data_IF_675844489657
#
_entry.id   IF_675844489657
#
_cell.length_a   1.000
_cell.length_b   1.000
_cell.length_c   1.000
_cell.angle_alpha   90.00
_cell.angle_beta   90.00
_cell.angle_gamma   90.00
#
_symmetry.space_group_name_H-M   'P 1'
#
loop_
_entity.id
_entity.type
_entity.pdbx_description
1 polymer ?
#
# COMPACT_ATOMS: atom_id res chain seq x y z
N UNK A 1 10.58 -15.60 -19.47
CA UNK A 1 9.31 -17.41 -20.11
C UNK A 1 8.22 -16.19 -19.77
N UNK A 2 8.12 -15.76 -18.79
CA UNK A 2 6.29 -15.23 -18.21
C UNK A 2 5.95 -14.70 -19.16
N UNK A 3 6.64 -13.07 -20.15
CA UNK A 3 6.09 -12.19 -20.93
C UNK A 3 5.80 -13.22 -22.11
N UNK A 4 6.24 -14.05 -22.43
CA UNK A 4 5.79 -15.35 -23.41
C UNK A 4 4.44 -15.85 -22.73
N UNK A 5 4.22 -16.57 -21.95
CA UNK A 5 3.06 -16.37 -21.49
C UNK A 5 1.85 -15.72 -21.79
N UNK A 6 1.72 -14.77 -21.08
CA UNK A 6 0.95 -13.52 -21.15
C UNK A 6 0.73 -13.26 -22.75
N UNK A 7 1.77 -12.84 -23.60
CA UNK A 7 1.49 -12.79 -24.95
C UNK A 7 0.90 -13.72 -25.79
N UNK A 8 0.97 -14.95 -25.49
CA UNK A 8 0.42 -16.26 -26.16
C UNK A 8 -0.92 -16.17 -25.14
N UNK A 9 -1.20 -16.36 -24.20
CA UNK A 9 -2.79 -16.00 -23.46
C UNK A 9 -3.74 -14.95 -24.41
N UNK A 10 -2.92 -13.37 -24.73
CA UNK A 10 -3.25 -12.65 -25.33
C UNK A 10 -3.57 -13.21 -26.79
N UNK A 11 -2.54 -14.32 -27.79
CA UNK A 11 -2.93 -13.95 -28.52
C UNK A 11 -4.29 -14.84 -28.92
N UNK A 12 -3.84 -16.22 -27.99
CA UNK A 12 -4.92 -16.91 -27.79
C UNK A 12 -7.13 -16.16 -27.63
N UNK A 13 -6.76 -15.45 -26.80
CA UNK A 13 -7.83 -14.60 -27.01
C UNK A 13 -8.14 -13.58 -27.70
N UNK A 14 -7.39 -13.31 -28.69
CA UNK A 14 -7.82 -12.47 -29.63
C UNK A 14 -8.88 -13.49 -31.25
N UNK A 15 -8.10 -15.14 -30.97
CA UNK A 15 -9.03 -15.85 -32.13
C UNK A 15 -10.56 -16.11 -31.58
N UNK A 16 -10.95 -15.59 -30.34
CA UNK A 16 -12.38 -15.81 -29.77
C UNK A 16 -13.08 -14.53 -30.52
N UNK A 17 -13.93 -14.43 -29.40
CA UNK A 17 -15.17 -13.30 -29.78
C UNK A 17 -15.10 -12.17 -28.66
N UNK A 18 -13.71 -11.54 -28.47
CA UNK A 18 -13.61 -10.07 -27.90
C UNK A 18 -15.08 -9.08 -27.65
N UNK A 19 -15.14 -8.40 -26.36
CA UNK A 19 -15.68 -7.21 -26.21
C UNK A 19 -15.14 -6.15 -26.57
N UNK A 20 -16.01 -4.87 -26.84
CA UNK A 20 -15.27 -3.64 -27.11
C UNK A 20 -13.92 -3.59 -26.20
N UNK A 21 -14.13 -3.50 -24.51
CA UNK A 21 -13.25 -3.36 -23.70
C UNK A 21 -12.38 -4.01 -23.36
N UNK A 22 -12.41 -5.42 -23.71
CA UNK A 22 -11.28 -6.31 -24.01
C UNK A 22 -10.70 -5.91 -24.68
N UNK A 23 -10.87 -5.59 -26.02
CA UNK A 23 -10.02 -5.12 -27.50
C UNK A 23 -9.22 -3.33 -26.76
N UNK A 24 -10.04 -2.48 -25.88
CA UNK A 24 -9.47 -1.31 -26.00
C UNK A 24 -7.92 -1.97 -25.02
N UNK A 25 -7.90 -3.15 -23.83
CA UNK A 25 -6.97 -3.26 -22.87
C UNK A 25 -5.93 -3.91 -23.73
N UNK A 26 -6.47 -5.00 -24.61
CA UNK A 26 -5.28 -5.30 -25.59
C UNK A 26 -4.83 -4.17 -26.54
N UNK A 27 -5.37 -3.42 -27.04
CA UNK A 27 -4.99 -2.63 -27.89
C UNK A 27 -4.01 -1.51 -26.90
N UNK A 28 -4.38 -1.50 -26.06
CA UNK A 28 -3.16 -0.13 -24.85
C UNK A 28 -2.06 -1.62 -24.67
N UNK A 29 -2.23 -2.85 -23.92
CA UNK A 29 -1.10 -3.57 -23.82
C UNK A 29 0.39 -3.55 -24.91
N UNK A 30 -0.50 -3.67 -26.17
CA UNK A 30 0.53 -3.51 -27.45
C UNK A 30 1.25 -2.19 -27.47
N UNK A 31 0.80 -1.33 -27.40
CA UNK A 31 1.22 0.22 -28.00
C UNK A 31 1.89 0.78 -26.32
N UNK A 32 1.65 0.60 -25.22
CA UNK A 32 2.68 1.08 -24.18
C UNK A 32 3.94 -0.03 -23.85
N UNK A 33 4.80 0.33 -23.73
CA UNK A 33 6.10 -0.40 -22.94
C UNK A 33 5.40 -1.09 -21.73
N UNK A 34 5.73 -2.52 -21.52
CA UNK A 34 4.97 -3.23 -20.92
C UNK A 34 5.59 -2.67 -19.39
N UNK A 35 6.73 -2.38 -19.09
CA UNK A 35 7.26 -1.82 -18.15
C UNK A 35 6.55 -0.86 -17.68
N UNK A 36 5.93 0.63 -18.18
CA UNK A 36 4.87 1.40 -17.61
C UNK A 36 3.96 0.44 -17.18
N UNK A 37 2.91 -0.08 -17.64
CA UNK A 37 1.65 -0.98 -16.94
C UNK A 37 2.51 -1.79 -15.57
N UNK A 38 3.19 -2.05 -15.38
CA UNK A 38 4.14 -3.05 -14.55
C UNK A 38 3.86 -1.83 -13.06
N UNK A 39 3.96 -0.23 -12.94
CA UNK A 39 4.12 0.34 -12.15
C UNK A 39 2.65 1.29 -12.14
N UNK A 40 1.26 0.79 -13.13
CA UNK A 40 0.32 1.58 -12.83
C UNK A 40 -0.64 0.62 -11.88
N UNK A 41 -1.85 1.43 -11.00
CA UNK A 41 -2.65 0.59 -10.14
C UNK A 41 -3.56 0.50 -11.09
N UNK A 42 -4.50 -0.31 -10.89
CA UNK A 42 -6.11 -0.93 -11.26
C UNK A 42 -6.85 0.49 -11.82
N UNK A 43 -6.28 1.58 -11.36
CA UNK A 43 -7.38 2.54 -11.35
C UNK A 43 -6.68 3.51 -12.78
N UNK A 44 -5.50 4.03 -12.09
CA UNK A 44 -4.50 4.14 -13.48
C UNK A 44 -4.62 3.48 -14.60
N UNK A 45 -4.89 2.26 -14.53
CA UNK A 45 -4.83 1.13 -16.31
C UNK A 45 -6.42 1.13 -16.67
N UNK A 46 -7.51 1.70 -15.37
CA UNK A 46 -8.69 1.84 -16.25
C UNK A 46 -9.14 3.09 -16.87
N UNK A 47 -8.55 4.14 -16.04
CA UNK A 47 -8.32 5.67 -16.96
C UNK A 47 -7.73 5.63 -17.98
N UNK A 48 -6.69 5.05 -18.02
CA UNK A 48 -5.91 4.88 -19.65
C UNK A 48 -6.36 4.51 -20.59
N UNK A 49 -7.46 3.52 -19.98
CA UNK A 49 -8.18 2.33 -21.54
C UNK A 49 -9.70 2.91 -21.69
N UNK A 50 -9.95 3.58 -20.84
CA UNK A 50 -11.29 4.09 -20.42
C UNK A 50 -12.44 2.67 -20.36
N UNK A 51 -12.20 2.20 -19.31
CA UNK A 51 -13.10 1.18 -18.64
C UNK A 51 -13.21 1.39 -17.37
N UNK A 52 -14.19 0.54 -17.04
CA UNK A 52 -13.86 -0.07 -15.61
C UNK A 52 -12.93 -0.83 -14.74
N UNK A 53 -12.54 -0.43 -13.91
CA UNK A 53 -11.68 -1.30 -12.89
C UNK A 53 -12.10 -2.78 -12.63
N UNK A 54 -13.84 -2.91 -12.26
CA UNK A 54 -14.21 -4.25 -12.69
C UNK A 54 -14.11 -5.09 -13.96
N UNK A 55 -13.76 -4.24 -14.99
CA UNK A 55 -14.15 -5.27 -16.28
C UNK A 55 -11.93 -5.20 -16.52
N UNK A 56 -11.22 -4.33 -16.06
CA UNK A 56 -9.63 -4.55 -15.93
C UNK A 56 -9.63 -6.25 -14.91
N UNK A 57 -10.30 -5.91 -14.19
CA UNK A 57 -9.92 -7.02 -12.86
C UNK A 57 -10.83 -8.71 -14.10
N UNK A 58 -12.11 -8.37 -14.73
CA UNK A 58 -12.54 -9.43 -15.48
C UNK A 58 -11.53 -10.20 -16.91
N UNK A 59 -10.85 -8.66 -17.02
CA UNK A 59 -9.88 -9.24 -18.23
C UNK A 59 -8.70 -9.75 -18.03
N UNK A 60 -8.43 -9.52 -16.50
CA UNK A 60 -7.25 -10.25 -15.93
C UNK A 60 -7.65 -11.96 -15.54
N UNK A 61 -8.89 -12.33 -15.42
CA UNK A 61 -9.26 -13.32 -14.68
C UNK A 61 -9.64 -14.43 -16.25
N UNK A 62 -9.84 -13.93 -17.11
CA UNK A 62 -9.92 -14.17 -18.89
C UNK A 62 -8.75 -14.99 -19.35
N UNK A 63 -7.50 -14.00 -18.62
CA UNK A 63 -5.99 -14.53 -18.86
C UNK A 63 -5.77 -15.57 -17.92
N UNK A 64 -6.67 -16.37 -16.87
CA UNK A 64 -6.04 -16.98 -15.89
C UNK A 64 -5.32 -17.09 -14.79
N UNK A 65 -5.57 -15.23 -14.45
CA UNK A 65 -4.88 -14.90 -12.98
C UNK A 65 -6.11 -14.25 -12.11
N UNK A 66 -5.46 -14.44 -10.70
CA UNK A 66 -6.46 -14.39 -10.23
C UNK A 66 -7.42 -13.08 -10.11
N UNK A 67 -6.73 -11.59 -10.54
CA UNK A 67 -6.96 -10.71 -10.01
C UNK A 67 -5.19 -9.49 -11.21
N UNK A 68 -5.48 -8.31 -10.39
CA UNK A 68 -4.80 -7.87 -11.69
C UNK A 68 -3.34 -7.37 -10.54
N UNK A 69 -3.21 -7.65 -9.81
CA UNK A 69 -1.73 -8.00 -8.97
C UNK A 69 -1.10 -8.99 -9.10
N UNK A 70 -1.72 -10.14 -9.40
CA UNK A 70 -0.92 -11.34 -10.01
C UNK A 70 -0.89 -11.27 -11.59
N UNK A 71 -1.78 -10.38 -12.80
CA UNK A 71 -1.29 -10.23 -13.45
C UNK A 71 -0.13 -9.35 -14.05
N UNK A 72 0.35 -8.45 -12.99
CA UNK A 72 1.00 -7.22 -12.91
C UNK A 72 2.52 -7.77 -12.58
N UNK A 73 2.23 -8.61 -11.54
CA UNK A 73 3.56 -9.33 -10.94
C UNK A 73 4.49 -10.74 -12.26
N UNK A 74 3.65 -11.18 -12.71
CA UNK A 74 3.81 -12.59 -13.79
C UNK A 74 4.07 -11.10 -14.83
N UNK A 75 3.67 -9.82 -15.47
CA UNK A 75 4.43 -9.27 -16.35
C UNK A 75 5.41 -8.81 -15.99
N UNK A 76 5.60 -8.04 -14.53
CA UNK A 76 7.66 -8.00 -14.10
C UNK A 76 8.28 -8.60 -14.30
N UNK A 77 7.72 -10.19 -13.93
CA UNK A 77 8.95 -11.24 -13.90
C UNK A 77 9.19 -11.65 -15.59
N UNK A 78 8.41 -10.66 -16.74
CA UNK A 78 8.55 -11.16 -18.01
C UNK A 78 9.60 -10.39 -18.66
N UNK A 79 9.09 -9.23 -18.18
CA UNK A 79 9.99 -7.54 -18.31
C UNK A 79 11.16 -7.51 -17.81
N UNK A 80 11.67 -7.43 -16.76
CA UNK A 80 12.76 -7.44 -15.65
C UNK A 80 13.53 -8.83 -15.85
N UNK A 81 14.46 -8.83 -16.68
CA UNK A 81 15.35 -10.07 -16.77
C UNK A 81 16.49 -9.40 -15.62
N UNK A 82 15.91 -10.84 -14.46
CA UNK A 82 16.49 -10.85 -13.15
C UNK A 82 17.83 -11.48 -13.60
N UNK A 83 18.65 -10.66 -13.17
CA UNK A 83 19.29 -10.60 -12.72
C UNK A 83 21.06 -11.87 -13.87
N UNK A 84 21.15 -11.08 -15.11
CA UNK A 84 22.29 -11.39 -15.82
C UNK A 84 23.17 -10.11 -15.19
N UNK A 85 23.50 -10.18 -13.88
CA UNK A 85 25.29 -9.77 -13.19
C UNK A 85 25.66 -11.14 -13.05
N UNK A 86 26.99 -10.22 -14.37
CA UNK A 86 28.12 -10.80 -14.39
C UNK A 86 29.09 -10.72 -13.35
N UNK A 87 28.61 -10.82 -12.46
CA UNK A 87 29.71 -10.53 -10.73
C UNK A 87 28.52 -11.63 -10.31
N UNK A 88 29.83 -13.22 -10.31
CA UNK A 88 29.90 -14.70 -9.28
C UNK A 88 29.71 -13.74 -7.89
N UNK A 89 28.61 -14.17 -6.96
CA UNK A 89 28.81 -14.30 -5.39
C UNK A 89 27.62 -13.23 -5.00
N UNK A 90 28.09 -12.19 -4.03
CA UNK A 90 27.10 -11.25 -3.37
C UNK A 90 26.35 -10.21 -4.19
N UNK A 91 26.42 -10.54 -5.68
CA UNK A 91 25.70 -9.01 -6.33
C UNK A 91 24.31 -8.88 -6.40
N UNK A 92 23.28 -9.55 -5.83
CA UNK A 92 22.20 -9.08 -5.58
C UNK A 92 21.78 -8.78 -4.32
N UNK A 93 22.75 -8.61 -3.37
CA UNK A 93 23.12 -7.69 -2.33
C UNK A 93 22.87 -6.07 -2.65
N UNK A 94 23.30 -5.56 -3.68
CA UNK A 94 24.27 -4.61 -4.48
C UNK A 94 22.50 -4.24 -5.31
N UNK A 95 22.25 -5.12 -5.77
CA UNK A 95 20.75 -4.73 -6.58
C UNK A 95 19.74 -4.51 -5.47
N UNK A 96 19.32 -5.28 -4.17
CA UNK A 96 18.25 -5.23 -3.15
C UNK A 96 18.31 -3.48 -2.80
N UNK A 97 20.10 -3.98 -2.51
CA UNK A 97 20.20 -1.89 -1.73
C UNK A 97 19.88 -1.22 -2.64
N UNK A 98 20.34 -1.00 -4.38
CA UNK A 98 19.33 0.21 -4.87
C UNK A 98 17.92 0.61 -5.28
N UNK A 99 17.60 -1.49 -4.63
CA UNK A 99 15.98 -0.88 -4.79
C UNK A 99 15.73 -0.38 -3.64
N UNK A 100 16.02 -0.69 -2.71
CA UNK A 100 15.16 0.27 -0.78
C UNK A 100 16.11 1.54 -1.52
N UNK A 101 17.34 2.33 -1.96
CA UNK A 101 17.69 3.30 -1.90
C UNK A 101 16.69 4.10 -2.93
N UNK A 102 16.66 3.81 -4.18
CA UNK A 102 15.05 4.20 -5.02
C UNK A 102 13.96 4.27 -4.16
N UNK A 103 13.52 3.61 -3.52
CA UNK A 103 12.15 3.85 -3.16
C UNK A 103 12.23 4.89 -1.77
N UNK A 104 13.24 4.57 -1.07
CA UNK A 104 13.71 5.90 -0.14
C UNK A 104 13.28 7.38 -0.69
N UNK A 105 14.28 7.40 -1.72
CA UNK A 105 13.97 8.76 -2.71
C UNK A 105 12.80 9.10 -2.88
N UNK A 106 12.09 8.24 -3.94
CA UNK A 106 10.36 8.60 -4.55
C UNK A 106 9.61 8.56 -3.29
N UNK A 107 9.81 7.54 -2.27
CA UNK A 107 8.45 7.92 -0.62
C UNK A 107 9.15 9.62 -0.44
N UNK A 108 10.10 9.84 0.21
CA UNK A 108 10.46 11.50 0.69
C UNK A 108 10.00 12.57 -0.78
N UNK A 109 10.10 12.04 -1.73
CA UNK A 109 9.74 12.49 -2.75
C UNK A 109 7.64 13.09 -2.91
N UNK A 110 7.14 11.90 -2.70
CA UNK A 110 5.83 11.84 -2.74
C UNK A 110 5.42 11.98 -1.83
N UNK A 111 5.68 12.48 0.37
CA UNK A 111 5.30 12.94 0.95
C UNK A 111 5.93 14.13 1.15
N UNK A 112 4.30 14.97 0.65
CA UNK A 112 4.61 16.58 0.99
C UNK A 112 4.62 16.82 2.54
N UNK A 113 5.14 18.10 2.92
CA UNK A 113 4.66 18.54 4.03
C UNK A 113 3.44 19.35 4.66
N UNK A 114 2.96 19.69 3.65
CA UNK A 114 1.11 19.44 3.93
C UNK A 114 0.19 18.47 4.35
N UNK A 115 0.89 16.95 3.65
CA UNK A 115 0.09 15.87 3.60
C UNK A 115 0.38 15.63 4.79
N UNK A 116 1.70 15.57 4.95
CA UNK A 116 2.38 15.20 6.60
C UNK A 116 1.51 16.30 7.79
N UNK A 117 1.45 17.15 7.70
CA UNK A 117 0.93 18.25 8.42
C UNK A 117 -0.51 17.97 8.14
N UNK A 118 -1.66 17.84 7.37
CA UNK A 118 -2.68 17.26 7.60
C UNK A 118 -3.41 15.35 8.50
N UNK A 119 -1.71 14.77 8.15
CA UNK A 119 -1.67 13.62 8.89
C UNK A 119 -1.68 13.93 10.54
N UNK A 120 -0.98 14.63 10.84
CA UNK A 120 -0.87 15.13 12.26
C UNK A 120 -2.15 15.50 12.82
N UNK A 121 -2.63 16.77 11.87
CA UNK A 121 -3.87 17.07 12.61
C UNK A 121 -5.23 15.96 12.61
N UNK A 122 -5.05 14.85 11.95
CA UNK A 122 -5.89 13.78 11.91
C UNK A 122 -5.98 13.28 13.19
N UNK A 123 -4.80 12.99 13.22
CA UNK A 123 -3.75 12.16 14.94
C UNK A 123 -4.30 12.30 15.95
N UNK A 124 -4.01 13.80 16.08
CA UNK A 124 -4.25 15.03 17.38
C UNK A 124 -5.58 15.40 17.36
N UNK A 125 -6.49 15.52 16.21
CA UNK A 125 -7.74 15.51 16.65
C UNK A 125 -8.98 14.12 17.05
N UNK A 126 -8.25 13.22 16.60
CA UNK A 126 -8.56 12.08 16.78
C UNK A 126 -9.01 11.74 18.64
N UNK A 127 -9.98 11.34 18.94
CA UNK A 127 -10.30 10.68 20.10
C UNK A 127 -9.66 9.32 20.52
N UNK A 128 -9.95 8.43 19.21
CA UNK A 128 -9.16 7.17 19.45
C UNK A 128 -8.73 6.95 17.72
N UNK A 129 -7.70 6.08 17.28
CA UNK A 129 -7.45 5.63 16.54
C UNK A 129 -7.50 4.09 15.87
N UNK A 130 -7.86 3.67 15.27
CA UNK A 130 -8.06 2.33 14.58
C UNK A 130 -7.23 2.11 13.41
N UNK A 131 -5.85 1.25 13.52
CA UNK A 131 -4.89 0.93 12.71
C UNK A 131 -5.47 -0.29 11.55
N UNK A 132 -5.35 -0.68 10.64
CA UNK A 132 -5.80 -1.63 10.07
C UNK A 132 -4.84 -1.86 8.77
N UNK A 133 -4.57 -3.26 8.76
CA UNK A 133 -3.33 -3.79 7.29
C UNK A 133 -3.88 -5.00 7.42
N UNK A 134 -4.11 -5.75 6.06
CA UNK A 134 -4.12 -6.86 5.77
C UNK A 134 -2.70 -8.21 5.62
N UNK A 135 -2.73 -9.12 5.46
CA UNK A 135 -1.52 -9.79 5.36
C UNK A 135 -0.27 -8.53 5.48
N UNK A 136 0.91 -8.78 5.18
CA UNK A 136 1.93 -8.04 5.31
C UNK A 136 1.91 -6.58 5.48
N UNK A 137 0.61 -5.80 5.16
CA UNK A 137 0.49 -4.76 5.61
C UNK A 137 -0.10 -4.55 7.18
N UNK A 138 -0.38 -5.41 7.72
CA UNK A 138 -0.70 -5.29 9.14
C UNK A 138 0.55 -5.49 10.35
N UNK A 139 1.94 -5.43 9.62
CA UNK A 139 2.74 -5.24 10.37
C UNK A 139 3.39 -3.61 10.48
N UNK A 140 3.12 -2.89 9.46
CA UNK A 140 3.14 -1.71 9.53
C UNK A 140 2.12 -0.89 10.19
N UNK A 141 0.70 -1.64 10.26
CA UNK A 141 -0.25 -1.04 10.90
C UNK A 141 0.14 -1.30 12.52
N UNK A 142 0.54 -2.47 13.22
CA UNK A 142 0.94 -3.02 14.40
C UNK A 142 2.02 -1.92 15.09
N UNK A 143 3.41 -1.75 14.05
CA UNK A 143 4.26 -1.07 14.15
C UNK A 143 3.75 0.55 15.03
N UNK A 144 2.67 1.08 13.78
CA UNK A 144 2.18 2.46 14.07
C UNK A 144 1.45 2.80 15.13
N UNK A 145 0.83 1.39 15.67
CA UNK A 145 -0.15 1.46 16.77
C UNK A 145 0.79 1.32 18.44
N UNK A 146 2.05 0.41 18.26
CA UNK A 146 2.83 0.26 19.35
C UNK A 146 3.82 1.99 19.47
N UNK A 147 3.47 2.49 18.37
CA UNK A 147 4.41 3.64 18.77
C UNK A 147 3.43 4.80 18.60
N UNK A 148 2.61 5.05 18.46
CA UNK A 148 1.22 5.88 18.89
C UNK A 148 1.21 5.55 20.63
N UNK A 149 0.73 4.53 20.63
CA UNK A 149 0.68 3.70 22.39
C UNK A 149 1.52 4.47 23.43
N UNK A 150 3.04 4.05 22.93
CA UNK A 150 4.09 4.84 23.98
C UNK A 150 4.18 5.98 23.66
N UNK A 151 3.37 7.00 23.08
CA UNK A 151 3.41 8.44 22.94
C UNK A 151 2.22 8.67 24.00
N UNK A 152 1.09 7.61 24.31
CA UNK A 152 0.24 7.82 25.39
C UNK A 152 -0.99 8.34 24.65
N UNK A 153 -1.01 7.85 22.62
CA UNK A 153 -1.99 8.14 21.72
C UNK A 153 -2.84 7.03 21.73
N UNK A 154 -3.99 7.18 22.27
CA UNK A 154 -5.35 5.70 21.94
C UNK A 154 -5.23 5.30 20.92
N UNK A 155 -4.98 4.14 20.66
CA UNK A 155 -4.98 2.89 19.39
C UNK A 155 -5.58 1.97 19.34
N UNK A 156 -6.43 1.45 18.47
CA UNK A 156 -6.48 -0.07 18.35
C UNK A 156 -5.86 -0.73 17.23
N UNK A 157 -5.21 -1.81 17.44
CA UNK A 157 -4.88 -2.58 16.29
C UNK A 157 -5.37 -4.58 15.96
N UNK A 158 -6.44 -4.46 15.52
CA UNK A 158 -6.85 -6.10 15.33
C UNK A 158 -6.31 -6.84 14.07
N UNK A 159 -6.49 -8.01 14.13
CA UNK A 159 -5.99 -8.99 13.56
C UNK A 159 -7.02 -9.43 12.58
N UNK A 160 -7.75 -9.38 11.94
CA UNK A 160 -9.18 -9.79 11.37
C UNK A 160 -9.81 -9.00 10.63
N UNK A 161 -10.59 -9.20 9.60
CA UNK A 161 -11.35 -8.57 9.04
C UNK A 161 -12.77 -8.48 9.78
N UNK A 162 -12.74 -9.54 10.37
CA UNK A 162 -14.29 -9.51 11.02
C UNK A 162 -13.89 -8.69 12.12
N UNK A 163 -13.43 -8.62 13.47
CA UNK A 163 -12.77 -8.11 14.38
C UNK A 163 -12.97 -6.56 14.20
N UNK A 164 -12.06 -6.01 13.15
CA UNK A 164 -11.70 -4.82 12.71
C UNK A 164 -13.02 -4.47 11.84
N UNK A 165 -13.98 -5.13 11.44
CA UNK A 165 -15.41 -4.03 11.46
C UNK A 165 -16.09 -4.06 12.70
N UNK A 166 -15.99 -5.47 13.50
CA UNK A 166 -16.95 -4.78 15.19
C UNK A 166 -15.96 -3.66 15.48
N UNK A 167 -14.50 -3.59 15.22
CA UNK A 167 -14.75 -2.24 15.99
C UNK A 167 -15.05 -0.95 15.12
N UNK A 168 -14.82 -1.16 13.63
CA UNK A 168 -15.43 0.24 13.63
C UNK A 168 -16.83 0.44 13.45
N UNK A 169 -17.55 -0.52 13.45
CA UNK A 169 -18.90 -0.21 14.01
C UNK A 169 -19.34 0.10 15.27
N UNK A 170 -18.00 0.27 16.24
CA UNK A 170 -18.62 1.54 17.54
C UNK A 170 -17.99 2.03 17.74
N UNK A 171 -17.38 2.89 16.07
CA UNK A 171 -16.96 4.15 16.30
C UNK A 171 -17.64 4.77 15.63
N UNK A 172 -16.78 6.66 15.57
CA UNK A 172 -18.10 7.42 14.93
C UNK A 172 -17.23 9.16 14.21
N UNK A 173 -17.08 9.78 13.96
CA UNK A 173 -16.85 11.02 14.13
C UNK A 173 -15.78 12.05 14.47
N UNK A 174 -15.52 11.35 16.07
CA UNK A 174 -14.80 11.70 16.84
C UNK A 174 -13.01 10.71 16.36
N UNK A 175 -13.35 9.81 15.68
CA UNK A 175 -12.41 8.98 15.65
C UNK A 175 -11.60 8.80 14.16
N UNK A 176 -10.51 8.32 14.05
CA UNK A 176 -9.48 8.24 13.26
C UNK A 176 -9.51 6.61 12.45
N UNK A 177 -9.77 6.02 11.26
CA UNK A 177 -9.17 4.95 10.73
C UNK A 177 -7.81 5.32 9.85
N UNK A 178 -6.46 4.72 10.41
CA UNK A 178 -5.60 4.53 9.29
C UNK A 178 -5.51 3.03 8.86
N UNK A 179 -5.27 3.50 7.54
CA UNK A 179 -5.40 2.23 6.77
C UNK A 179 -3.83 1.63 5.88
N UNK A 180 -3.26 0.76 5.85
CA UNK A 180 -2.50 0.00 5.24
C UNK A 180 -2.50 -0.82 3.95
N UNK A 181 -2.54 -0.03 2.95
CA UNK A 181 -2.34 -1.24 1.87
C UNK A 181 -1.56 -0.71 0.50
N UNK A 182 -0.34 -1.74 0.55
CA UNK A 182 0.64 -1.71 -0.83
C UNK A 182 -0.66 -1.28 -2.28
N UNK A 183 -1.52 -2.55 -2.50
CA UNK A 183 -1.76 -1.93 -3.96
C UNK A 183 -2.93 -1.04 -4.00
N UNK A 184 -3.69 -0.50 -2.62
CA UNK A 184 -5.29 0.30 -2.60
C UNK A 184 -5.96 -0.67 -3.14
N UNK A 185 -5.81 -1.99 -3.29
CA UNK A 185 -7.26 -2.84 -3.92
C UNK A 185 -7.37 -4.38 -2.86
N UNK A 186 -7.13 -4.41 -2.22
CA UNK A 186 -7.37 -5.41 -1.39
C UNK A 186 -8.95 -5.44 -0.56
N UNK A 187 -9.28 -6.19 -1.35
CA UNK A 187 -11.04 -6.35 -0.58
C UNK A 187 -11.33 -5.59 0.71
N UNK A 188 -10.91 -6.66 1.29
CA UNK A 188 -11.06 -6.04 2.85
C UNK A 188 -10.59 -4.84 3.41
N UNK A 189 -9.36 -4.45 3.02
CA UNK A 189 -9.27 -2.71 3.19
C UNK A 189 -10.03 -1.81 2.49
N UNK A 190 -11.03 -1.97 1.45
CA UNK A 190 -11.48 -0.80 0.91
C UNK A 190 -12.83 -0.98 1.48
N UNK A 191 -13.45 -2.51 1.84
CA UNK A 191 -14.88 -2.74 2.32
C UNK A 191 -14.61 -1.93 4.58
N UNK A 192 -13.24 -2.49 4.74
CA UNK A 192 -13.31 -1.05 5.89
C UNK A 192 -13.05 0.42 5.94
N UNK A 193 -12.53 0.71 4.70
CA UNK A 193 -12.78 1.93 4.56
C UNK A 193 -14.00 2.48 3.96
N UNK A 194 -14.87 2.17 3.52
CA UNK A 194 -16.23 2.40 3.27
C UNK A 194 -17.04 2.21 4.36
N UNK A 195 -16.98 1.39 5.42
CA UNK A 195 -17.90 0.92 6.74
C UNK A 195 -17.20 2.45 7.71
N UNK A 196 -15.98 2.80 7.43
CA UNK A 196 -15.58 3.64 8.59
C UNK A 196 -15.83 5.19 7.90
N UNK A 197 -16.11 5.21 6.98
CA UNK A 197 -16.92 6.89 5.72
C UNK A 197 -18.10 6.57 6.12
N UNK A 198 -19.05 5.59 6.38
CA UNK A 198 -20.30 5.29 6.81
C UNK A 198 -20.94 5.88 8.04
N UNK A 199 -19.37 5.09 8.78
CA UNK A 199 -19.57 5.74 10.64
C UNK A 199 -19.09 6.99 11.14
N UNK A 200 -19.18 8.05 9.78
CA UNK A 200 -18.89 8.92 10.08
C UNK A 200 -17.02 9.48 10.74
N UNK A 201 -16.53 8.23 10.52
CA UNK A 201 -15.02 7.87 10.59
C UNK A 201 -13.92 9.07 10.07
N UNK A 202 -13.20 10.35 9.83
CA UNK A 202 -12.30 10.38 9.13
C UNK A 202 -11.19 8.88 8.70
N UNK A 203 -10.67 9.22 7.41
CA UNK A 203 -9.62 7.95 7.19
C UNK A 203 -7.83 8.62 6.68
N UNK A 204 -6.99 8.51 7.15
CA UNK A 204 -5.83 8.02 6.88
C UNK A 204 -5.66 7.03 5.84
N UNK A 205 -4.67 7.23 4.57
CA UNK A 205 -4.63 6.00 3.93
C UNK A 205 -3.12 6.38 3.75
N UNK A 206 -2.31 4.94 3.86
CA UNK A 206 -0.53 4.70 3.83
C UNK A 206 -0.69 3.68 2.41
N UNK A 207 -0.37 3.86 1.37
CA UNK A 207 -0.17 3.26 0.30
C UNK A 207 0.88 3.62 -0.94
N UNK A 208 1.25 3.01 -1.88
CA UNK A 208 2.09 3.06 -2.83
C UNK A 208 1.51 3.92 -3.86
N UNK A 209 0.26 3.57 -4.49
CA UNK A 209 -0.70 4.65 -4.91
C UNK A 209 -1.48 5.70 -5.09
N UNK A 210 -1.09 6.51 -5.20
CA UNK A 210 -1.88 8.03 -5.46
C UNK A 210 -3.91 8.03 -5.86
N UNK A 211 -3.58 7.08 -6.93
CA UNK A 211 -4.69 6.55 -7.53
C UNK A 211 -5.34 4.95 -6.77
N UNK A 212 -6.03 4.80 -6.48
CA UNK A 212 -6.37 3.28 -5.94
C UNK A 212 -8.11 3.06 -5.74
N UNK A 213 -8.65 2.08 -5.69
CA UNK A 213 -10.05 1.83 -4.92
C UNK A 213 -10.14 2.51 -3.25
N UNK A 214 -8.95 2.53 -2.81
CA UNK A 214 -8.96 2.91 -1.42
C UNK A 214 -8.65 3.98 -1.24
N UNK A 215 -8.14 4.73 -1.58
CA UNK A 215 -7.85 6.14 -2.16
C UNK A 215 -8.94 7.51 -1.95
N UNK A 216 -10.09 6.88 -2.68
CA UNK A 216 -11.26 7.78 -2.86
C UNK A 216 -12.05 7.61 -1.56
N UNK A 217 -11.67 6.70 -0.38
CA UNK A 217 -12.23 7.10 0.75
C UNK A 217 -11.54 7.66 1.32
N UNK A 218 -9.97 8.50 1.36
CA UNK A 218 -9.55 9.10 2.46
C UNK A 218 -9.70 10.62 2.05
N UNK A 219 -9.40 11.29 3.26
CA UNK A 219 -8.91 12.44 3.86
C UNK A 219 -8.08 13.10 3.87
N UNK A 220 -6.60 11.92 3.89
CA UNK A 220 -5.14 12.12 3.26
C UNK A 220 -4.85 11.00 3.08
N UNK A 221 -4.01 11.42 2.43
CA UNK A 221 -3.43 10.04 1.79
C UNK A 221 -1.72 10.43 1.88
N UNK A 222 -1.00 9.47 2.52
CA UNK A 222 0.53 8.93 2.40
C UNK A 222 0.86 8.38 1.26
N UNK A 223 2.05 8.79 0.42
CA UNK A 223 2.43 7.72 -0.60
C UNK A 223 3.70 7.57 -0.17
N UNK A 224 3.61 5.98 0.10
CA UNK A 224 4.45 5.50 0.77
C UNK A 224 6.08 4.98 -0.25
N UNK A 225 5.34 4.58 -1.61
CA UNK A 225 6.06 4.22 -2.54
C UNK A 225 6.03 4.35 -3.71
N UNK A 226 5.50 5.87 -4.53
CA UNK A 226 5.05 5.68 -5.88
C UNK A 226 5.94 4.87 -6.34
N UNK A 227 5.68 4.05 -8.11
CA UNK A 227 6.35 3.82 -8.95
C UNK A 227 7.11 2.36 -7.86
N UNK A 228 6.55 1.27 -6.93
CA UNK A 228 6.79 0.07 -6.70
C UNK A 228 6.92 -0.73 -7.83
N UNK A 229 8.47 -1.24 -8.67
CA UNK A 229 8.20 -2.65 -9.64
C UNK A 229 7.98 -3.73 -8.24
N UNK A 230 7.22 -4.80 -9.26
CA UNK A 230 7.33 -5.68 -8.48
C UNK A 230 8.63 -6.03 -8.95
N UNK A 231 9.44 -6.00 -8.51
CA UNK A 231 11.15 -6.36 -9.30
C UNK A 231 10.90 -8.11 -8.90
N UNK A 232 10.87 -8.74 -7.65
CA UNK A 232 10.74 -10.57 -7.75
C UNK A 232 9.67 -10.82 -6.99
N UNK A 233 9.36 -11.97 -6.85
CA UNK A 233 8.40 -12.80 -6.00
C UNK A 233 8.93 -12.81 -4.62
N UNK A 234 8.43 -12.11 -3.64
CA UNK A 234 9.00 -11.53 -2.42
C UNK A 234 9.76 -10.59 -1.55
N UNK A 235 9.47 -9.53 -3.02
CA UNK A 235 10.76 -8.72 -2.30
C UNK A 235 9.55 -7.96 -1.51
N UNK A 236 10.64 -7.16 -0.24
CA UNK A 236 9.99 -6.51 0.75
C UNK A 236 10.07 -5.20 0.73
N UNK A 237 10.00 -4.28 -0.11
CA UNK A 237 10.57 -3.04 -0.72
C UNK A 237 9.40 -2.28 0.03
N UNK A 238 7.78 -2.49 -0.44
CA UNK A 238 6.40 -2.07 -0.66
C UNK A 238 6.54 -2.11 1.18
N UNK A 239 6.61 -3.34 1.75
CA UNK A 239 6.62 -3.67 3.35
C UNK A 239 7.62 -2.58 4.35
N UNK A 240 8.52 -2.54 3.49
CA UNK A 240 10.23 -1.09 3.90
C UNK A 240 9.41 0.02 4.25
N UNK A 241 8.81 0.42 3.10
CA UNK A 241 8.66 1.80 2.64
C UNK A 241 6.97 1.81 3.74
N UNK A 242 6.39 1.06 3.59
CA UNK A 242 5.31 1.24 4.77
C UNK A 242 5.55 1.39 6.06
N UNK A 243 7.03 0.79 6.26
CA UNK A 243 7.12 1.04 8.17
C UNK A 243 7.96 2.40 8.22
N UNK A 244 8.87 2.50 6.99
CA UNK A 244 9.61 4.01 6.67
C UNK A 244 8.88 5.25 6.98
N UNK A 245 7.62 4.85 6.30
CA UNK A 245 6.38 5.98 6.32
C UNK A 245 6.07 6.02 8.23
N UNK A 246 5.65 5.24 8.40
CA UNK A 246 5.98 4.71 9.85
C UNK A 246 6.64 5.55 10.65
N UNK A 247 7.87 5.69 10.91
CA UNK A 247 8.94 6.01 10.95
C UNK A 247 8.82 7.68 10.63
N UNK A 248 9.04 7.89 9.60
CA UNK A 248 8.40 9.44 9.27
C UNK A 248 7.38 9.87 10.24
N UNK A 249 6.16 9.71 10.19
CA UNK A 249 5.15 10.30 10.64
C UNK A 249 5.33 10.30 11.66
N UNK A 250 5.80 9.05 13.19
CA UNK A 250 5.42 9.07 13.93
C UNK A 250 7.02 10.08 14.48
N UNK A 251 7.93 10.49 13.69
CA UNK A 251 9.33 11.42 14.22
C UNK A 251 8.48 12.69 13.86
N UNK A 252 7.48 12.53 12.99
CA UNK A 252 7.45 14.27 12.73
C UNK A 252 6.02 14.27 14.04
N UNK A 253 5.40 13.77 14.52
CA UNK A 253 4.36 13.54 15.63
C UNK A 253 5.51 14.35 16.86
N UNK A 254 6.29 13.26 16.57
CA UNK A 254 7.49 13.44 18.11
C UNK A 254 7.72 14.72 18.23
N UNK A 255 8.31 15.51 17.22
CA UNK A 255 9.03 16.76 16.83
C UNK A 255 7.72 17.86 17.08
N UNK A 256 6.80 17.42 17.28
CA UNK A 256 5.33 18.81 17.63
C UNK A 256 5.44 19.22 18.83
N UNK A 257 5.88 18.56 20.00
CA UNK A 257 5.80 18.45 21.19
C UNK A 257 6.33 17.71 21.97
N UNK A 258 8.17 17.71 21.79
CA UNK A 258 9.12 16.88 22.36
C UNK A 258 9.13 16.77 24.15
N UNK A 259 8.56 17.62 25.08
CA UNK A 259 9.05 17.10 26.22
C UNK A 259 7.61 16.57 26.34
N UNK A 260 6.11 17.23 26.34
CA UNK A 260 5.13 15.69 26.55
C UNK A 260 5.47 14.02 25.71
N UNK A 261 5.90 13.62 25.02
CA UNK A 261 5.85 12.45 24.23
C UNK A 261 7.50 12.01 24.88
N UNK A 262 8.58 12.81 25.59
CA UNK A 262 9.56 12.14 26.13
C UNK A 262 9.06 11.59 27.50
N UNK A 263 8.27 12.67 28.33
CA UNK A 263 7.34 12.00 29.36
C UNK A 263 6.48 10.94 29.15
N UNK A 264 5.70 10.69 28.40
CA UNK A 264 5.29 9.48 27.82
C UNK A 264 5.69 8.38 27.67
N UNK A 265 6.98 8.13 27.12
CA UNK A 265 7.70 7.24 26.33
C UNK A 265 9.00 6.58 27.73
N UNK A 266 9.04 8.11 28.72
CA UNK A 266 9.30 7.88 29.93
C UNK A 266 8.70 6.76 31.10
N UNK A 267 7.54 6.88 30.91
CA UNK A 267 6.61 5.76 31.87
C UNK A 267 6.44 4.68 31.09
N UNK A 268 6.44 4.98 29.81
CA UNK A 268 6.21 3.01 29.46
C UNK A 268 7.33 2.27 29.64
N UNK A 269 8.77 2.82 29.00
CA UNK A 269 9.93 2.58 29.56
C UNK A 269 10.39 1.89 30.69
N UNK A 270 9.75 2.74 31.62
CA UNK A 270 9.85 2.36 33.38
C UNK A 270 8.60 1.16 33.56
N UNK A 271 7.14 1.08 32.80
CA UNK A 271 7.01 -0.08 33.12
C UNK A 271 6.97 -1.76 32.36
N UNK A 272 8.46 -1.37 32.07
CA UNK A 272 8.68 -2.58 31.19
C UNK A 272 9.95 -2.91 31.58
N UNK A 273 10.90 -1.90 31.82
CA UNK A 273 12.59 -1.97 32.65
C UNK A 273 12.40 -3.59 33.28
N UNK A 274 11.45 -3.52 34.53
CA UNK A 274 11.48 -4.79 35.57
C UNK A 274 11.60 -6.09 34.64
N UNK A 275 11.24 -6.34 33.12
CA UNK A 275 11.38 -7.03 32.20
C UNK A 275 12.46 -7.75 31.46
N UNK A 276 13.35 -6.51 31.67
CA UNK A 276 14.75 -6.81 30.97
C UNK A 276 15.67 -7.55 31.85
N UNK A 277 16.60 -7.88 31.85
CA UNK A 277 17.53 -9.11 32.48
C UNK A 277 18.63 -8.31 32.59
#
# INVERSE_FOLDING_TARGET
MPHTIIKKKIAEMREGKMTKSQKKLLDYFETVDPKRVIYMSITDLAEATDVAEATVLRFCRSLGFNGYQEFRLNLAQGVIEIGKSENEGLGFMAEIEDSYRGAMENCRKSISAGDLKAAQDLIFSAKSICCFGVGHSHLAAVELHNRLMSMGILTYCEQGAHLQNVLISSRGEEDLMILFSISGSSKDIVEAAELARASGMKVLVITSYEKSPLTRYADVVLCASPMESPQHPGSMVGKIMQLYTVDILCTSIYLTDKPRFDSCMAKSRRATVSKLI
#
